data_IF_788573920826
#
_entry.id   IF_788573920826
#
_cell.length_a   1.000
_cell.length_b   1.000
_cell.length_c   1.000
_cell.angle_alpha   90.00
_cell.angle_beta   90.00
_cell.angle_gamma   90.00
#
_symmetry.space_group_name_H-M   'P 1'
#
loop_
_entity.id
_entity.type
_entity.pdbx_description
1 polymer ?
#
# COMPACT_ATOMS: atom_id res chain seq x y z
N UNK A 1 -3.21 -15.63 -0.51
CA UNK A 1 -3.17 -14.21 -2.00
C UNK A 1 -3.09 -13.05 -1.74
N UNK A 2 -1.97 -12.46 -1.90
CA UNK A 2 -2.34 -10.89 -1.99
C UNK A 2 -2.77 -10.68 -3.37
N UNK A 3 -2.47 -9.46 -3.96
CA UNK A 3 -2.96 -8.33 -5.12
C UNK A 3 -2.72 -9.13 -6.50
N UNK A 4 -3.08 -9.55 -7.07
CA UNK A 4 -4.60 -9.01 -7.43
C UNK A 4 -6.29 -10.53 -6.97
N UNK A 5 -5.13 -11.47 -6.20
CA UNK A 5 -6.06 -12.30 -6.08
C UNK A 5 -6.66 -11.85 -4.59
N UNK A 6 -6.44 -10.82 -4.04
CA UNK A 6 -7.10 -10.28 -2.71
C UNK A 6 -5.84 -9.40 -2.30
N UNK A 7 -5.73 -9.02 -0.97
CA UNK A 7 -5.26 -7.60 -0.26
C UNK A 7 -4.45 -8.22 0.71
N UNK A 8 -3.25 -8.27 0.42
CA UNK A 8 -1.74 -8.20 1.54
C UNK A 8 -2.91 -7.18 3.05
N UNK A 9 -1.99 -7.29 4.17
CA UNK A 9 -2.15 -5.96 5.42
C UNK A 9 -1.41 -4.86 4.30
N UNK A 10 -0.46 -5.17 3.92
CA UNK A 10 0.55 -3.43 3.69
C UNK A 10 0.35 -3.60 2.23
N UNK A 11 -0.28 -4.19 1.33
CA UNK A 11 -0.53 -3.91 -0.17
C UNK A 11 -1.52 -2.77 -0.07
N UNK A 12 -0.68 -1.30 -0.65
CA UNK A 12 -1.59 -0.69 -1.05
C UNK A 12 -1.95 -0.91 -2.43
N UNK A 13 -2.87 -1.44 -2.42
CA UNK A 13 -3.76 -2.22 -3.73
C UNK A 13 -4.18 -0.77 -4.78
N UNK A 14 -4.60 0.39 -4.49
CA UNK A 14 -4.83 1.54 -5.21
C UNK A 14 -3.50 1.83 -5.99
N UNK A 15 -2.44 2.34 -4.85
CA UNK A 15 -1.21 2.83 -5.88
C UNK A 15 -0.56 1.39 -7.06
N UNK A 16 -0.83 -0.07 -6.37
CA UNK A 16 -0.63 -1.10 -7.48
C UNK A 16 -1.43 -0.78 -8.13
N UNK A 17 -2.35 -0.75 -8.28
CA UNK A 17 -3.23 -0.60 -9.33
C UNK A 17 -3.20 0.17 -10.77
N UNK A 18 -3.21 1.88 -10.47
CA UNK A 18 -2.74 2.99 -11.06
C UNK A 18 -1.26 2.70 -11.68
N UNK A 19 -0.06 2.23 -10.82
CA UNK A 19 1.38 2.34 -11.53
C UNK A 19 0.70 0.91 -12.67
N UNK A 20 -0.05 0.25 -12.83
CA UNK A 20 0.00 -1.09 -13.49
C UNK A 20 -1.36 -0.55 -14.68
N UNK A 21 -1.66 0.47 -14.32
CA UNK A 21 -2.21 1.32 -15.57
C UNK A 21 -1.32 1.83 -16.33
N UNK A 22 -0.58 2.79 -15.17
CA UNK A 22 0.68 3.59 -15.84
C UNK A 22 1.84 2.40 -16.77
N UNK A 23 1.33 1.44 -17.12
CA UNK A 23 2.55 0.38 -17.67
C UNK A 23 3.70 -0.20 -16.80
N UNK A 24 3.55 0.00 -15.32
CA UNK A 24 4.57 -0.03 -14.63
C UNK A 24 4.60 -1.43 -14.97
N UNK A 25 4.25 -2.69 -15.05
CA UNK A 25 3.86 -4.12 -14.98
C UNK A 25 4.31 -4.32 -16.72
N UNK A 26 3.78 -3.80 -17.46
CA UNK A 26 4.30 -4.05 -19.21
C UNK A 26 5.54 -5.13 -19.57
N UNK A 27 6.55 -4.65 -18.95
CA UNK A 27 8.01 -4.68 -19.15
C UNK A 27 7.95 -6.30 -19.13
N UNK A 28 7.09 -6.89 -17.92
CA UNK A 28 7.12 -8.05 -17.41
C UNK A 28 6.29 -9.27 -18.61
N UNK A 29 6.11 -8.68 -20.07
CA UNK A 29 5.47 -9.12 -20.77
C UNK A 29 5.80 -8.78 -21.86
N UNK A 30 5.87 -7.27 -22.35
CA UNK A 30 7.02 -6.76 -23.78
C UNK A 30 7.60 -5.93 -22.77
N UNK A 31 9.40 -7.30 -22.79
CA UNK A 31 10.69 -6.51 -22.40
C UNK A 31 10.84 -5.22 -23.19
N UNK A 32 10.40 -4.74 -24.42
CA UNK A 32 10.84 -3.45 -25.31
C UNK A 32 10.01 -2.28 -24.97
N UNK A 33 8.85 -2.57 -23.84
CA UNK A 33 8.09 -1.41 -22.97
C UNK A 33 8.71 -0.54 -22.38
N UNK A 34 8.97 0.77 -22.56
CA UNK A 34 9.64 1.63 -21.50
C UNK A 34 8.90 2.48 -20.65
N UNK A 35 8.51 2.34 -19.67
CA UNK A 35 7.28 3.28 -18.79
C UNK A 35 7.97 4.20 -18.73
N UNK A 36 6.73 5.41 -18.66
CA UNK A 36 7.32 6.55 -18.32
C UNK A 36 7.51 6.87 -17.19
N UNK A 37 8.84 7.45 -16.98
CA UNK A 37 9.47 7.68 -16.15
C UNK A 37 9.25 8.32 -14.39
N UNK A 38 7.55 8.90 -14.57
CA UNK A 38 6.55 9.43 -13.44
C UNK A 38 5.88 8.04 -13.39
N UNK A 39 5.29 6.78 -13.90
CA UNK A 39 4.58 5.48 -13.65
C UNK A 39 5.34 5.19 -11.85
N UNK A 40 6.64 5.13 -11.62
CA UNK A 40 6.98 5.02 -10.68
C UNK A 40 6.66 5.77 -9.45
N UNK A 41 6.59 6.83 -9.51
CA UNK A 41 6.10 8.07 -8.82
C UNK A 41 4.78 8.23 -7.72
N UNK A 42 4.14 7.33 -9.18
CA UNK A 42 2.45 7.54 -9.04
C UNK A 42 2.49 6.67 -7.68
N UNK A 43 1.35 7.52 -6.92
CA UNK A 43 1.02 7.02 -5.48
C UNK A 43 -0.45 7.55 -5.33
N UNK A 44 -1.07 6.43 -4.31
CA UNK A 44 -2.82 7.42 -3.74
C UNK A 44 -3.19 8.41 -3.41
N UNK A 45 -2.02 9.26 -3.00
CA UNK A 45 -2.17 10.44 -1.91
C UNK A 45 -2.07 9.90 -0.47
N UNK A 46 -2.21 9.03 -0.44
CA UNK A 46 -2.32 8.97 1.30
C UNK A 46 -1.52 8.26 1.92
N UNK A 47 -1.63 8.18 3.50
CA UNK A 47 -0.04 7.83 4.34
C UNK A 47 -1.05 6.85 5.39
N UNK A 48 -0.09 5.54 5.44
CA UNK A 48 -0.38 4.80 6.55
C UNK A 48 0.16 5.25 7.86
N UNK A 49 -0.24 5.91 8.69
CA UNK A 49 0.22 6.06 10.21
C UNK A 49 -0.13 5.04 11.47
N UNK A 50 -0.69 3.70 11.21
CA UNK A 50 -1.13 2.60 11.94
C UNK A 50 -0.02 1.96 12.21
N UNK A 51 0.17 1.16 13.66
CA UNK A 51 1.25 0.31 14.37
C UNK A 51 1.76 -0.62 12.87
N UNK A 52 3.10 -0.92 13.15
CA UNK A 52 3.37 -1.35 12.00
C UNK A 52 2.94 -3.23 12.17
N UNK A 53 2.92 -3.94 11.23
CA UNK A 53 2.40 -5.61 10.76
C UNK A 53 3.03 -6.25 11.63
N UNK A 54 2.62 -7.25 12.49
CA UNK A 54 3.40 -8.34 13.13
C UNK A 54 3.70 -8.95 12.40
N UNK A 55 4.67 -10.11 13.03
CA UNK A 55 4.86 -11.55 12.31
C UNK A 55 3.76 -12.78 13.29
N UNK A 56 3.14 -12.44 13.87
CA UNK A 56 2.11 -13.44 14.99
C UNK A 56 0.72 -13.04 14.57
N UNK A 57 0.21 -14.20 14.75
CA UNK A 57 -1.44 -13.92 14.50
C UNK A 57 -1.59 -12.98 15.92
N UNK A 58 -2.69 -11.88 15.88
CA UNK A 58 -4.15 -11.76 14.33
C UNK A 58 -2.67 -10.93 13.09
N UNK A 59 -1.49 -10.20 13.11
CA UNK A 59 -0.55 -9.81 12.18
C UNK A 59 -1.00 -8.64 12.69
N UNK A 60 -1.85 -7.64 13.00
CA UNK A 60 -1.96 -6.48 13.74
C UNK A 60 -1.18 -5.83 14.87
N UNK A 61 -0.72 -4.97 14.92
CA UNK A 61 -0.52 -4.02 15.98
C UNK A 61 -1.75 -3.75 16.43
N UNK A 62 -1.45 -3.02 17.86
CA UNK A 62 -2.49 -2.43 18.71
C UNK A 62 -3.53 -1.57 17.98
N UNK A 63 -4.58 -1.25 17.94
CA UNK A 63 -4.99 -0.09 17.31
C UNK A 63 -4.71 0.82 18.26
N UNK A 64 -4.82 2.22 17.50
CA UNK A 64 -5.17 3.71 17.73
C UNK A 64 -6.18 3.73 18.65
N UNK A 65 -5.87 4.45 20.16
CA UNK A 65 -7.16 4.62 20.82
C UNK A 65 -7.75 5.65 20.62
N UNK A 66 -9.56 6.08 21.01
CA UNK A 66 -9.77 6.86 20.55
C UNK A 66 -9.91 8.74 21.39
N UNK A 67 -9.57 8.25 22.96
CA UNK A 67 -9.02 9.33 23.58
C UNK A 67 -7.12 10.09 22.59
N UNK A 68 -6.74 9.48 22.59
CA UNK A 68 -5.53 9.57 22.16
C UNK A 68 -5.14 10.12 21.08
N UNK A 69 -5.99 9.46 19.75
CA UNK A 69 -6.05 10.05 18.73
C UNK A 69 -6.59 11.84 18.34
N UNK A 70 -5.82 12.33 17.00
CA UNK A 70 -6.72 13.49 16.58
C UNK A 70 -6.44 13.80 15.09
N UNK A 71 -7.46 13.77 14.44
CA UNK A 71 -7.61 13.78 13.05
C UNK A 71 -6.23 14.16 12.53
N UNK A 72 -5.49 12.44 11.68
CA UNK A 72 -4.36 12.63 11.06
C UNK A 72 -3.34 12.41 12.02
N UNK A 73 -3.51 11.82 13.23
CA UNK A 73 -2.49 10.88 13.97
C UNK A 73 -2.90 10.10 14.89
N UNK A 74 -2.57 8.78 14.35
CA UNK A 74 -2.86 7.37 15.18
C UNK A 74 -1.83 7.78 16.65
N UNK A 75 -2.35 6.95 17.52
CA UNK A 75 -1.53 6.84 18.59
C UNK A 75 -2.03 5.44 19.38
N UNK A 76 -1.22 4.35 19.73
CA UNK A 76 -1.82 3.30 19.74
C UNK A 76 -1.90 3.42 21.63
N UNK A 77 -2.94 2.49 22.03
CA UNK A 77 -3.02 2.21 23.67
C UNK A 77 -2.65 1.54 23.91
#
# INVERSE_FOLDING_TARGET
AGFPNGRRLGDDVVTIALRAVAGLTLPLVDPSFTPDGAASAVADGTTNTNSAITGTFPYLGLPGGGYQTVPGTTAAS
#
